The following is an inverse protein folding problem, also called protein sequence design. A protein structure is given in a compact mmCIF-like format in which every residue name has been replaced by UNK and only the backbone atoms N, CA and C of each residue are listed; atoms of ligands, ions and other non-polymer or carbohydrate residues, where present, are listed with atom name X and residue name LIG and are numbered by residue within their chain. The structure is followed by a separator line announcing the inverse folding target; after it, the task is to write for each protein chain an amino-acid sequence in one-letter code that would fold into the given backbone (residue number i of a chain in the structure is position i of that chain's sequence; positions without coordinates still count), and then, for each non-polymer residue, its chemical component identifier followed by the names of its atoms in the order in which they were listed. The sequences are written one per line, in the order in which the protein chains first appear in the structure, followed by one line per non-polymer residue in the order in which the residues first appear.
data_IF_613650448789
#
_entry.id   IF_613650448789
#
_cell.length_a   1.000
_cell.length_b   1.000
_cell.length_c   1.000
_cell.angle_alpha   90.00
_cell.angle_beta   90.00
_cell.angle_gamma   90.00
#
_symmetry.space_group_name_H-M   'P 1'
#
loop_
_entity.id
_entity.type
_entity.pdbx_description
1 polymer ?
#
# COMPACT_ATOMS: atom_id res chain seq x y z
N UNK A 1 2.11 19.63 -11.58
CA UNK A 1 1.66 19.16 -10.84
C UNK A 1 1.80 19.02 -9.09
N UNK A 2 0.99 19.85 -8.60
CA UNK A 2 1.29 19.60 -6.94
C UNK A 2 0.86 18.21 -6.02
N UNK A 3 0.84 18.69 -4.90
CA UNK A 3 0.56 17.00 -4.31
C UNK A 3 -1.20 17.39 -4.75
N UNK A 4 -1.53 18.57 -3.93
CA UNK A 4 -3.10 18.29 -3.88
C UNK A 4 -3.73 18.28 -5.22
N UNK A 5 -3.44 18.87 -6.43
CA UNK A 5 -4.18 18.35 -7.58
C UNK A 5 -3.90 16.84 -8.12
N UNK A 6 -2.81 16.08 -7.56
CA UNK A 6 -2.86 14.45 -7.62
C UNK A 6 -3.98 14.16 -6.83
N UNK A 7 -4.27 14.07 -5.60
CA UNK A 7 -4.86 13.63 -4.58
C UNK A 7 -6.95 14.23 -4.88
N UNK A 8 -6.98 15.38 -5.26
CA UNK A 8 -7.80 15.78 -6.22
C UNK A 8 -8.08 14.67 -7.26
N UNK A 9 -7.27 14.23 -8.26
CA UNK A 9 -7.77 13.16 -9.50
C UNK A 9 -8.20 12.30 -8.65
N UNK A 10 -8.07 11.49 -7.55
CA UNK A 10 -7.98 10.05 -6.65
C UNK A 10 -9.65 10.66 -6.40
N UNK A 11 -9.94 11.51 -5.65
CA UNK A 11 -11.07 11.47 -5.22
C UNK A 11 -12.15 11.50 -6.41
N UNK A 12 -11.78 12.77 -7.32
CA UNK A 12 -13.03 12.73 -8.23
C UNK A 12 -12.71 11.36 -8.85
N UNK A 13 -11.69 10.72 -9.34
CA UNK A 13 -11.20 9.38 -9.88
C UNK A 13 -12.67 8.39 -9.04
N UNK A 14 -12.41 8.49 -7.60
CA UNK A 14 -13.70 7.20 -6.72
C UNK A 14 -15.15 8.29 -7.18
N UNK A 15 -15.14 9.59 -6.74
CA UNK A 15 -16.77 10.05 -6.47
C UNK A 15 -17.23 9.40 -8.20
N UNK A 16 -16.64 9.35 -9.45
CA UNK A 16 -17.15 9.05 -10.79
C UNK A 16 -17.43 7.79 -11.02
N UNK A 17 -16.02 7.07 -10.81
CA UNK A 17 -16.03 5.42 -10.89
C UNK A 17 -16.26 4.62 -10.09
N UNK A 18 -15.33 4.70 -8.59
CA UNK A 18 -15.62 3.62 -8.08
C UNK A 18 -16.76 3.82 -7.29
N UNK A 19 -17.42 4.85 -6.31
CA UNK A 19 -18.42 5.03 -5.16
C UNK A 19 -19.50 4.88 -6.12
N UNK A 20 -19.67 5.16 -7.10
CA UNK A 20 -21.11 4.66 -8.30
C UNK A 20 -21.62 3.10 -7.76
N UNK A 21 -20.15 2.14 -8.07
CA UNK A 21 -20.15 0.52 -8.16
C UNK A 21 -19.76 -0.04 -6.76
N UNK A 22 -19.98 0.64 -5.81
CA UNK A 22 -19.48 0.12 -4.64
C UNK A 22 -21.03 -0.21 -3.93
N UNK A 23 -21.09 -1.37 -3.66
CA UNK A 23 -22.07 -2.45 -3.14
C UNK A 23 -23.60 -2.37 -4.73
N UNK A 24 -22.88 -1.89 -5.76
CA UNK A 24 -23.93 -1.93 -6.96
C UNK A 24 -23.20 -2.65 -8.72
N UNK A 25 -22.49 -3.83 -7.96
CA UNK A 25 -21.38 -4.14 -9.38
C UNK A 25 -22.66 -4.87 -9.97
N UNK A 26 -22.92 -5.04 -10.83
CA UNK A 26 -23.92 -5.81 -11.82
C UNK A 26 -22.93 -7.21 -12.16
N UNK A 27 -24.04 -8.29 -12.30
CA UNK A 27 -23.31 -9.49 -13.14
C UNK A 27 -22.46 -9.34 -14.55
N UNK A 28 -21.74 -10.17 -14.25
CA UNK A 28 -20.29 -9.49 -15.04
C UNK A 28 -19.27 -8.60 -15.18
N UNK A 29 -19.37 -8.04 -14.35
CA UNK A 29 -18.18 -6.23 -13.75
C UNK A 29 -17.15 -7.14 -13.06
N UNK A 30 -17.62 -8.55 -12.52
CA UNK A 30 -16.43 -9.06 -11.80
C UNK A 30 -15.46 -10.06 -12.51
N UNK A 31 -14.39 -10.00 -12.19
CA UNK A 31 -13.52 -10.96 -12.76
C UNK A 31 -12.51 -11.62 -12.19
N UNK A 32 -12.26 -12.87 -12.06
CA UNK A 32 -10.64 -13.44 -11.19
C UNK A 32 -9.66 -12.95 -12.32
N UNK A 33 -8.45 -13.18 -11.61
CA UNK A 33 -7.17 -13.08 -12.67
C UNK A 33 -6.39 -14.45 -12.60
N UNK A 34 -5.84 -14.81 -11.41
CA UNK A 34 -4.63 -16.02 -11.07
C UNK A 34 -5.48 -17.04 -10.60
N UNK A 35 -6.19 -16.32 -9.46
CA UNK A 35 -7.16 -17.50 -8.54
C UNK A 35 -8.32 -16.91 -7.66
N UNK A 36 -8.98 -17.60 -7.06
CA UNK A 36 -10.65 -16.70 -6.36
C UNK A 36 -10.57 -16.23 -5.84
N UNK A 37 -9.12 -15.91 -5.00
CA UNK A 37 -9.49 -14.34 -4.12
C UNK A 37 -8.62 -13.03 -4.75
N UNK A 38 -8.11 -13.31 -6.12
CA UNK A 38 -7.16 -12.54 -7.26
C UNK A 38 -8.75 -11.68 -8.14
N UNK A 39 -9.36 -10.75 -7.72
CA UNK A 39 -10.70 -10.02 -8.40
C UNK A 39 -9.81 -8.97 -8.85
N UNK A 40 -10.15 -8.43 -9.79
CA UNK A 40 -10.91 -7.18 -10.43
C UNK A 40 -11.90 -7.04 -11.26
N UNK A 41 -12.34 -5.62 -11.06
CA UNK A 41 -13.75 -5.49 -11.35
C UNK A 41 -13.40 -3.96 -12.76
N UNK A 42 -14.51 -3.75 -13.71
CA UNK A 42 -14.51 -2.70 -14.47
C UNK A 42 -14.16 -1.39 -14.06
N UNK A 43 -14.36 -1.18 -12.33
CA UNK A 43 -14.11 0.17 -11.82
C UNK A 43 -12.54 -0.05 -11.65
N UNK A 44 -11.83 -0.92 -11.18
CA UNK A 44 -10.24 -1.22 -11.69
C UNK A 44 -9.88 -0.59 -12.56
N UNK A 45 -10.30 -1.11 -13.70
CA UNK A 45 -9.64 -0.47 -14.82
C UNK A 45 -10.35 0.41 -15.51
N UNK A 46 -11.52 0.86 -15.00
CA UNK A 46 -11.34 2.27 -15.63
C UNK A 46 -10.51 3.37 -15.46
N UNK A 47 -10.56 3.03 -13.30
CA UNK A 47 -10.08 4.05 -12.14
C UNK A 47 -8.43 4.28 -13.22
N UNK A 48 -7.76 3.01 -13.53
CA UNK A 48 -6.77 2.88 -13.65
C UNK A 48 -6.02 3.91 -14.82
N UNK A 49 -7.13 3.58 -16.08
CA UNK A 49 -7.22 4.32 -17.06
C UNK A 49 -7.36 6.28 -17.48
N UNK A 50 -8.98 6.49 -15.50
CA UNK A 50 -8.59 7.74 -15.87
C UNK A 50 -6.97 8.26 -15.20
N UNK A 51 -6.73 8.02 -14.08
CA UNK A 51 -5.79 8.16 -13.56
C UNK A 51 -4.57 8.39 -14.51
N UNK A 52 -4.28 6.90 -14.85
CA UNK A 52 -2.62 6.96 -16.02
C UNK A 52 -2.88 8.11 -16.91
N UNK A 53 -4.28 8.20 -17.43
CA UNK A 53 -4.11 9.30 -18.62
C UNK A 53 -4.51 10.95 -18.01
N UNK A 54 -4.19 11.03 -16.69
CA UNK A 54 -4.30 12.62 -16.12
C UNK A 54 -2.41 12.47 -15.72
N UNK A 55 -1.97 11.35 -15.46
CA UNK A 55 -0.44 11.34 -14.69
C UNK A 55 0.20 11.59 -16.38
N UNK A 56 -0.16 11.29 -16.82
CA UNK A 56 0.71 11.23 -18.14
C UNK A 56 0.93 12.46 -19.06
N UNK A 57 -0.74 12.96 -18.95
CA UNK A 57 -0.88 14.45 -19.32
C UNK A 57 -0.29 15.11 -18.73
N UNK A 58 -0.36 15.20 -17.06
CA UNK A 58 1.07 16.12 -16.33
C UNK A 58 2.30 15.70 -16.31
N UNK A 59 2.63 14.97 -16.76
CA UNK A 59 3.89 14.34 -16.72
C UNK A 59 4.45 13.09 -17.96
N UNK A 60 4.72 14.03 -19.29
CA UNK A 60 4.72 13.08 -20.65
C UNK A 60 5.72 12.31 -20.71
N UNK A 61 6.51 12.44 -19.74
CA UNK A 61 7.83 11.58 -19.93
C UNK A 61 8.32 10.75 -18.82
N UNK A 62 7.11 10.26 -17.73
CA UNK A 62 7.07 9.40 -16.50
C UNK A 62 6.76 8.02 -16.90
N UNK A 63 7.37 7.18 -16.60
CA UNK A 63 6.88 5.64 -16.44
C UNK A 63 5.60 5.54 -15.50
N UNK A 64 4.47 5.42 -16.13
CA UNK A 64 3.44 4.86 -15.38
C UNK A 64 3.33 3.21 -15.11
N UNK A 65 3.36 2.50 -13.69
CA UNK A 65 3.33 1.46 -13.78
C UNK A 65 2.02 1.33 -12.63
N UNK A 66 0.83 0.63 -13.30
CA UNK A 66 -0.63 0.51 -12.98
C UNK A 66 -0.52 -1.16 -12.70
N UNK A 67 -1.28 -1.50 -11.43
CA UNK A 67 -1.37 -2.87 -11.29
C UNK A 67 -2.39 -3.56 -12.35
N UNK A 68 -3.37 -3.08 -13.00
CA UNK A 68 -3.51 -3.53 -13.89
C UNK A 68 -3.26 -4.21 -15.13
N UNK A 69 -2.03 -2.81 -15.68
CA UNK A 69 -1.43 -2.73 -17.23
C UNK A 69 0.03 -3.53 -16.44
N UNK A 70 0.10 -3.67 -15.36
CA UNK A 70 0.95 -4.80 -14.91
C UNK A 70 1.03 -6.33 -15.17
N UNK A 71 -0.08 -6.44 -14.61
CA UNK A 71 -1.12 -7.98 -14.67
C UNK A 71 -1.19 -8.53 -16.36
N UNK A 72 -1.88 -7.46 -16.90
CA UNK A 72 -2.03 -7.31 -18.72
C UNK A 72 -0.18 -7.67 -19.49
N UNK A 73 0.56 -7.19 -18.87
CA UNK A 73 2.06 -6.71 -19.56
C UNK A 73 3.20 -6.52 -18.16
N UNK A 74 3.38 -8.34 -17.81
CA UNK A 74 4.30 -7.69 -16.75
C UNK A 74 5.92 -7.60 -17.56
N UNK A 75 6.22 -7.38 -18.68
CA UNK A 75 7.46 -6.60 -19.12
C UNK A 75 7.44 -5.15 -18.55
N UNK A 76 6.52 -4.36 -18.15
CA UNK A 76 5.89 -2.86 -17.48
C UNK A 76 7.26 -2.78 -16.23
N UNK A 77 7.05 -3.85 -15.38
CA UNK A 77 8.33 -3.84 -14.61
C UNK A 77 9.33 -3.75 -14.33
N UNK A 78 10.16 -4.09 -15.46
CA UNK A 78 11.66 -3.95 -16.31
C UNK A 78 11.44 -2.29 -17.08
N UNK A 79 10.47 -1.83 -17.17
CA UNK A 79 10.70 -0.46 -17.77
C UNK A 79 10.60 0.27 -16.71
N UNK A 80 9.61 -0.13 -15.46
CA UNK A 80 9.41 0.77 -14.16
C UNK A 80 10.89 1.05 -13.53
N UNK A 81 11.86 -0.45 -13.58
CA UNK A 81 12.75 -0.48 -12.97
C UNK A 81 13.59 0.22 -13.24
N UNK A 82 14.08 0.73 -14.83
CA UNK A 82 14.87 1.67 -15.07
C UNK A 82 14.55 2.83 -15.24
N UNK A 83 13.46 3.23 -14.89
CA UNK A 83 12.59 5.08 -15.04
C UNK A 83 13.36 5.62 -13.99
N UNK A 84 14.31 7.06 -14.98
CA UNK A 84 14.09 8.12 -13.76
C UNK A 84 12.88 8.58 -13.03
N UNK A 85 11.63 8.71 -13.89
CA UNK A 85 10.80 9.23 -13.02
C UNK A 85 9.68 8.33 -13.54
N UNK A 86 8.93 7.80 -12.20
CA UNK A 86 7.94 6.84 -12.50
C UNK A 86 6.84 7.15 -11.38
N UNK A 87 5.57 6.30 -11.41
CA UNK A 87 4.18 6.24 -10.79
C UNK A 87 3.76 5.02 -10.35
N UNK A 88 3.37 4.70 -9.27
CA UNK A 88 2.75 3.33 -9.29
C UNK A 88 1.34 3.94 -9.20
N UNK A 89 0.22 2.67 -9.14
CA UNK A 89 -0.91 3.02 -9.25
C UNK A 89 -1.40 1.74 -8.85
N UNK A 90 -2.13 1.93 -7.88
CA UNK A 90 -2.82 1.12 -7.71
C UNK A 90 -4.83 1.61 -7.46
N UNK A 91 -5.55 1.03 -8.44
CA UNK A 91 -6.61 1.49 -9.02
C UNK A 91 -7.64 1.61 -7.73
N UNK A 92 -7.93 0.38 -7.42
CA UNK A 92 -8.57 -0.36 -5.73
C UNK A 92 -8.20 -0.97 -4.75
N UNK A 93 -7.06 -0.62 -4.32
CA UNK A 93 -6.49 -1.76 -3.19
C UNK A 93 -7.73 -2.43 -2.34
N UNK A 94 -7.28 -3.81 -2.19
CA UNK A 94 -8.67 -4.35 -1.35
C UNK A 94 -10.15 -4.60 -2.10
N UNK A 95 -9.58 -5.31 -3.42
CA UNK A 95 -10.90 -5.32 -4.44
C UNK A 95 -11.35 -6.24 -4.18
N UNK A 96 -11.09 -7.21 -2.92
CA UNK A 96 -11.91 -8.32 -2.53
C UNK A 96 -12.81 -7.60 -1.50
N UNK A 97 -12.48 -7.19 -0.81
CA UNK A 97 -13.56 -5.64 0.34
C UNK A 97 -14.35 -5.29 -0.68
N UNK A 98 -14.01 -4.72 -1.57
CA UNK A 98 -14.70 -3.72 -2.38
C UNK A 98 -16.05 -4.83 -2.75
N UNK A 99 -15.45 -5.67 -3.98
CA UNK A 99 -16.62 -6.65 -4.50
C UNK A 99 -17.67 -6.80 -3.08
N UNK A 100 -17.20 -7.37 -2.26
CA UNK A 100 -17.83 -7.92 -0.99
C UNK A 100 -18.41 -6.78 -0.08
N UNK A 101 -18.73 -5.31 -0.67
CA UNK A 101 -18.98 -4.23 0.03
C UNK A 101 -18.45 -3.93 1.29
N UNK A 102 -17.13 -3.93 1.39
CA UNK A 102 -16.79 -4.11 2.78
C UNK A 102 -16.11 -2.00 2.40
N UNK A 103 -16.07 -1.39 3.83
CA UNK A 103 -15.75 0.02 3.54
C UNK A 103 -14.09 0.25 3.34
N UNK A 104 -13.44 -1.44 3.76
CA UNK A 104 -11.84 -0.84 3.64
C UNK A 104 -11.35 -1.57 2.13
N UNK A 105 -11.10 -0.28 1.31
CA UNK A 105 -10.65 -0.52 0.02
C UNK A 105 -9.97 0.95 -0.28
N UNK A 106 -8.68 1.03 -1.03
CA UNK A 106 -8.28 2.48 -1.14
C UNK A 106 -8.08 2.40 -2.53
N UNK A 107 -7.68 3.93 -2.98
CA UNK A 107 -6.78 4.29 -4.25
C UNK A 107 -5.77 4.59 -3.73
N UNK A 108 -4.66 3.64 -4.50
CA UNK A 108 -3.09 4.24 -3.94
C UNK A 108 -2.01 4.89 -5.02
N UNK A 109 -1.63 5.52 -4.77
CA UNK A 109 -0.39 6.17 -6.09
C UNK A 109 0.66 6.67 -4.93
N UNK A 110 1.89 6.12 -5.89
CA UNK A 110 3.73 6.89 -5.34
C UNK A 110 3.77 7.19 -6.49
N UNK A 111 4.80 8.91 -6.64
CA UNK A 111 5.65 9.08 -7.32
C UNK A 111 7.36 8.48 -7.01
N UNK A 112 8.26 7.87 -7.49
CA UNK A 112 9.25 7.99 -7.61
C UNK A 112 10.06 8.58 -8.38
N UNK A 113 11.13 9.07 -7.91
CA UNK A 113 12.71 9.62 -9.05
C UNK A 113 13.96 8.97 -8.18
N UNK A 114 14.28 8.58 -9.56
CA UNK A 114 15.49 7.17 -9.41
C UNK A 114 15.22 6.42 -8.40
N UNK A 115 14.05 5.93 -8.47
CA UNK A 115 13.94 4.50 -8.01
C UNK A 115 13.62 4.75 -6.40
N UNK A 116 13.53 5.95 -5.95
CA UNK A 116 13.39 6.87 -4.69
C UNK A 116 12.08 7.41 -4.49
N UNK A 117 11.19 6.64 -3.47
CA UNK A 117 9.16 7.17 -3.67
C UNK A 117 9.48 8.22 -2.88
N UNK A 118 9.14 9.82 -3.45
CA UNK A 118 9.17 11.32 -3.40
C UNK A 118 7.83 11.63 -2.54
N UNK A 119 6.65 11.10 -3.25
CA UNK A 119 5.56 11.69 -2.82
C UNK A 119 4.56 10.51 -2.38
N UNK A 120 3.59 10.29 -1.76
CA UNK A 120 2.92 9.20 -2.06
C UNK A 120 1.03 9.78 -1.54
N UNK A 121 0.35 9.00 -2.08
CA UNK A 121 -1.07 9.04 -1.74
C UNK A 121 -2.06 8.31 -1.42
N UNK A 122 -2.86 8.06 -0.39
CA UNK A 122 -3.61 6.47 0.23
C UNK A 122 -5.21 7.37 -0.15
N UNK A 123 -6.10 7.51 -0.67
CA UNK A 123 -7.52 7.94 -0.43
C UNK A 123 -8.52 6.31 -0.32
N UNK A 124 -8.80 6.74 1.08
CA UNK A 124 -9.93 5.60 1.57
C UNK A 124 -11.39 6.21 1.31
N UNK A 125 -12.18 6.00 -0.61
CA UNK A 125 -13.71 6.36 -0.57
C UNK A 125 -14.60 6.73 0.56
N UNK A 126 -14.74 5.08 1.02
CA UNK A 126 -15.87 4.57 1.91
C UNK A 126 -15.27 6.07 3.32
N UNK A 127 -14.59 5.62 3.91
CA UNK A 127 -13.81 6.61 5.29
C UNK A 127 -13.92 7.81 4.93
N UNK A 128 -13.70 8.76 3.85
CA UNK A 128 -12.83 9.91 3.50
C UNK A 128 -12.11 10.47 4.01
N UNK A 129 -11.02 9.24 3.87
CA UNK A 129 -9.72 9.31 4.61
C UNK A 129 -8.93 9.68 3.44
N UNK A 130 -7.82 11.43 3.69
CA UNK A 130 -6.77 11.42 2.40
C UNK A 130 -5.49 10.90 3.23
N UNK A 131 -4.60 10.39 3.14
CA UNK A 131 -3.24 10.12 3.88
C UNK A 131 -2.08 10.04 2.70
N UNK A 132 -1.53 11.65 2.88
CA UNK A 132 -0.63 11.84 2.15
C UNK A 132 0.96 12.32 2.52
N UNK A 133 2.13 11.65 1.90
CA UNK A 133 3.21 12.03 2.29
C UNK A 133 4.29 12.85 1.23
N UNK A 134 4.84 13.89 1.37
CA UNK A 134 6.30 13.88 0.74
C UNK A 134 7.83 14.08 1.45
N UNK A 135 8.25 13.50 1.02
CA UNK A 135 9.59 13.21 1.27
C UNK A 135 10.54 14.44 1.89
N UNK A 136 11.06 13.85 3.63
CA UNK A 136 11.08 15.17 4.56
C UNK A 136 10.37 16.09 4.67
N UNK A 137 8.73 15.58 4.34
CA UNK A 137 8.15 17.20 4.75
C UNK A 137 6.92 16.89 5.37
N UNK A 138 6.78 15.25 6.04
CA UNK A 138 5.94 14.45 6.94
C UNK A 138 4.64 14.06 6.43
N UNK A 139 4.09 13.30 6.82
CA UNK A 139 2.99 12.87 6.70
C UNK A 139 1.88 13.11 7.23
N UNK A 140 0.66 13.44 6.21
CA UNK A 140 -0.59 13.85 6.98
C UNK A 140 -2.12 13.37 7.22
N UNK A 141 -2.92 12.80 7.30
CA UNK A 141 -4.17 12.58 7.08
C UNK A 141 -5.44 13.73 7.43
N UNK A 142 -5.91 13.79 6.40
CA UNK A 142 -6.88 15.04 5.81
C UNK A 142 -6.44 16.49 6.23
N UNK A 143 -4.92 16.63 5.93
CA UNK A 143 -4.67 17.91 6.22
C UNK A 143 -4.01 18.44 7.33
N UNK A 144 -4.57 17.21 8.23
CA UNK A 144 -3.65 17.48 9.71
C UNK A 144 -2.22 16.44 9.66
N UNK A 145 -0.88 16.93 10.03
CA UNK A 145 0.35 16.26 10.52
C UNK A 145 0.36 15.31 11.41
N UNK A 146 0.57 14.18 10.92
CA UNK A 146 0.73 12.34 11.88
C UNK A 146 1.88 13.24 12.72
N UNK A 147 1.84 12.29 13.83
CA UNK A 147 2.95 12.37 14.82
C UNK A 147 3.98 11.53 14.87
N UNK A 148 5.04 11.88 15.02
CA UNK A 148 6.31 10.42 14.85
C UNK A 148 5.89 9.48 16.02
N UNK A 149 6.04 8.17 15.11
CA UNK A 149 5.46 6.94 15.85
C UNK A 149 6.52 6.78 17.25
N UNK A 150 5.44 6.25 18.90
CA UNK A 150 6.60 6.09 19.62
C UNK A 150 6.09 4.50 20.21
N UNK A 151 6.68 3.58 19.09
CA UNK A 151 6.04 1.82 19.91
C UNK A 151 6.42 1.89 21.33
N UNK A 152 6.21 0.61 22.00
CA UNK A 152 6.55 0.62 23.29
C UNK A 152 7.26 0.07 23.46
N UNK A 153 8.22 -0.15 24.49
CA UNK A 153 9.71 -0.59 24.54
C UNK A 153 9.67 -1.73 24.68
N UNK A 154 8.71 -2.21 25.23
CA UNK A 154 8.45 -3.95 25.74
C UNK A 154 7.84 -4.37 23.86
N UNK A 155 8.43 -5.57 23.87
CA UNK A 155 7.79 -6.28 22.33
C UNK A 155 6.95 -6.91 22.69
N UNK A 156 6.59 -7.45 23.74
CA UNK A 156 4.83 -7.97 24.10
C UNK A 156 3.55 -7.16 23.98
N UNK A 157 4.13 -5.58 23.92
CA UNK A 157 2.98 -4.65 23.89
C UNK A 157 2.79 -4.63 22.56
N UNK A 158 3.68 -4.64 21.35
CA UNK A 158 3.29 -4.40 20.26
C UNK A 158 2.13 -4.89 19.27
N UNK A 159 1.47 -3.98 18.69
CA UNK A 159 0.50 -4.88 18.33
C UNK A 159 0.47 -5.22 17.03
N UNK A 160 0.87 -6.21 16.46
CA UNK A 160 1.10 -6.99 15.19
C UNK A 160 0.08 -7.14 14.57
N UNK A 161 0.18 -6.84 12.91
CA UNK A 161 -1.09 -7.67 12.11
C UNK A 161 -0.14 -8.09 10.75
N UNK A 162 -1.06 -9.28 10.35
CA UNK A 162 -0.73 -10.02 9.02
C UNK A 162 -1.99 -10.50 8.40
N UNK A 163 -1.89 -10.79 6.92
CA UNK A 163 -2.99 -11.77 6.17
C UNK A 163 -2.56 -12.93 6.35
N UNK A 164 -1.24 -13.37 7.07
CA UNK A 164 -0.91 -14.61 6.36
C UNK A 164 -1.05 -15.67 7.49
N UNK A 165 -1.90 -16.56 7.43
CA UNK A 165 -2.89 -17.26 8.65
C UNK A 165 -1.49 -17.78 9.56
N UNK A 166 -0.50 -18.42 8.88
CA UNK A 166 0.69 -18.76 9.51
C UNK A 166 1.85 -18.38 10.53
N UNK A 167 1.33 -16.88 10.26
CA UNK A 167 2.07 -15.63 10.96
C UNK A 167 1.35 -15.34 11.81
N UNK A 168 -0.38 -15.49 11.76
CA UNK A 168 -1.19 -15.64 13.01
C UNK A 168 -1.55 -16.28 13.87
N UNK A 169 -1.23 -17.51 13.13
CA UNK A 169 -1.46 -19.00 14.35
C UNK A 169 -0.27 -19.31 14.92
N UNK A 170 0.94 -18.64 14.33
CA UNK A 170 2.52 -19.04 14.97
C UNK A 170 2.77 -18.43 16.56
N UNK A 171 3.38 -18.84 17.06
CA UNK A 171 3.57 -18.40 18.44
C UNK A 171 5.22 -17.67 18.54
N UNK A 172 5.50 -16.50 18.62
CA UNK A 172 6.92 -16.02 18.43
C UNK A 172 7.11 -15.49 19.49
N UNK A 173 8.21 -16.23 20.53
CA UNK A 173 8.74 -15.84 21.69
C UNK A 173 8.88 -14.45 22.08
N UNK A 174 8.41 -13.51 22.99
CA UNK A 174 8.42 -12.25 23.30
C UNK A 174 8.11 -11.34 21.91
N UNK A 175 6.75 -11.70 21.24
CA UNK A 175 5.55 -11.34 20.75
C UNK A 175 4.47 -11.48 21.28
N UNK A 176 3.38 -10.73 21.49
CA UNK A 176 2.00 -10.79 21.38
C UNK A 176 1.35 -11.34 19.74
N UNK A 177 0.31 -12.53 19.97
CA UNK A 177 0.10 -13.04 18.60
C UNK A 177 -0.28 -11.77 17.84
N UNK A 178 -0.35 -12.15 16.39
CA UNK A 178 -0.40 -11.32 15.20
C UNK A 178 -2.02 -11.43 15.11
N UNK A 179 -2.72 -10.41 14.86
CA UNK A 179 -4.02 -10.09 14.52
C UNK A 179 -4.59 -10.16 12.75
N UNK A 180 -5.50 -10.25 12.52
CA UNK A 180 -5.82 -10.48 10.69
C UNK A 180 -5.56 -8.58 10.47
N UNK A 181 -4.98 -8.37 9.46
CA UNK A 181 -5.15 -7.40 8.62
C UNK A 181 -6.67 -6.65 7.95
N UNK A 182 -6.97 -5.43 7.65
CA UNK A 182 -7.82 -5.20 7.07
C UNK A 182 -8.02 -5.77 5.55
N UNK A 183 -6.75 -6.31 5.07
CA UNK A 183 -7.39 -7.02 3.61
C UNK A 183 -6.97 -5.93 2.77
N UNK A 184 -6.07 -4.62 2.63
CA UNK A 184 -5.87 -3.69 2.00
C UNK A 184 -4.57 -3.06 2.70
N UNK A 185 -3.74 -3.07 1.74
CA UNK A 185 -2.35 -2.12 2.22
C UNK A 185 -2.53 -0.91 2.83
N UNK A 186 -3.45 -0.48 2.03
CA UNK A 186 -4.03 1.04 2.15
C UNK A 186 -4.10 1.57 3.79
N UNK A 187 -4.74 0.48 3.89
CA UNK A 187 -5.93 0.95 4.78
C UNK A 187 -4.95 0.20 6.30
N UNK A 188 -4.05 -0.62 5.72
CA UNK A 188 -3.07 -1.05 6.52
C UNK A 188 -2.50 0.11 7.22
N UNK A 189 -1.30 0.11 6.00
CA UNK A 189 -0.46 1.72 6.56
C UNK A 189 -0.72 2.59 6.97
N UNK A 190 -2.26 3.00 7.13
CA UNK A 190 -2.71 4.02 7.47
C UNK A 190 -2.68 3.81 8.73
N UNK A 191 -3.46 2.40 9.14
CA UNK A 191 -3.66 2.45 10.92
C UNK A 191 -2.16 2.15 11.25
N UNK A 192 -0.97 2.04 10.49
CA UNK A 192 0.67 1.77 11.43
C UNK A 192 0.99 3.21 11.46
N UNK A 193 0.78 4.07 10.54
CA UNK A 193 1.22 5.44 10.04
C UNK A 193 0.42 6.32 11.06
N UNK A 194 -0.89 6.09 11.54
CA UNK A 194 -2.02 6.61 13.18
C UNK A 194 -1.06 6.29 14.03
N UNK A 195 -0.60 5.07 14.38
CA UNK A 195 -0.22 5.00 15.65
C UNK A 195 -1.25 3.74 15.82
N UNK A 196 -1.96 3.20 15.27
CA UNK A 196 -3.16 2.26 15.78
C UNK A 196 -2.35 0.96 15.65
N UNK A 197 -1.76 0.66 15.14
CA UNK A 197 -0.59 -1.02 15.01
C UNK A 197 1.04 -0.27 14.84
N UNK A 198 1.40 -1.38 15.57
CA UNK A 198 3.09 -1.13 15.59
C UNK A 198 3.81 -1.76 14.65
N UNK A 199 3.26 -3.27 13.86
CA UNK A 199 3.96 -3.96 13.11
C UNK A 199 3.13 -4.47 11.96
N UNK A 200 3.09 -4.62 10.83
CA UNK A 200 2.57 -5.46 9.69
C UNK A 200 3.42 -6.37 8.91
N UNK A 201 2.95 -7.41 8.75
CA UNK A 201 4.22 -8.58 7.98
C UNK A 201 3.20 -9.02 6.38
N UNK A 202 3.78 -8.81 5.52
CA UNK A 202 3.01 -9.12 4.24
C UNK A 202 4.16 -10.13 3.21
N UNK A 203 3.51 -11.16 2.89
CA UNK A 203 3.82 -12.00 2.13
C UNK A 203 4.47 -11.45 0.37
N UNK A 204 3.62 -11.08 0.13
CA UNK A 204 3.58 -10.04 -1.26
C UNK A 204 4.46 -8.89 -1.42
N UNK A 205 5.12 -8.13 -2.45
CA UNK A 205 6.07 -7.17 -2.20
C UNK A 205 5.70 -6.70 -3.55
N UNK A 206 4.53 -6.22 -3.98
CA UNK A 206 4.01 -5.68 -5.30
C UNK A 206 4.21 -4.10 -5.13
N UNK A 207 4.88 -3.36 -5.92
CA UNK A 207 5.26 -1.68 -5.74
C UNK A 207 4.14 -0.97 -6.23
N UNK A 208 2.75 -1.34 -6.14
CA UNK A 208 1.13 -0.40 -6.24
C UNK A 208 1.26 -0.68 -4.53
N UNK A 209 0.77 -1.72 -4.27
CA UNK A 209 0.79 -1.88 -2.68
C UNK A 209 1.49 -1.57 -1.68
N UNK A 210 2.90 -1.35 -1.49
CA UNK A 210 3.48 -1.19 -0.98
C UNK A 210 4.41 -0.17 -1.15
N UNK A 211 4.94 0.92 -2.07
CA UNK A 211 5.13 2.39 -2.23
C UNK A 211 4.39 3.32 -1.61
N UNK A 212 3.60 3.37 -1.95
CA UNK A 212 2.76 4.40 -1.27
C UNK A 212 2.75 4.45 0.58
N UNK A 213 2.63 3.31 0.93
CA UNK A 213 2.81 2.65 2.48
C UNK A 213 4.19 3.27 2.87
N UNK A 214 5.38 2.70 2.04
CA UNK A 214 6.79 2.76 2.37
C UNK A 214 6.88 4.43 3.07
N UNK A 215 6.89 5.56 2.15
CA UNK A 215 6.77 6.72 1.82
C UNK A 215 6.14 7.26 3.69
N UNK A 216 4.81 6.81 3.63
CA UNK A 216 3.44 7.06 4.32
C UNK A 216 4.12 7.15 6.14
N UNK A 217 4.60 5.76 5.92
CA UNK A 217 5.23 5.18 7.56
C UNK A 217 6.31 5.82 7.65
N UNK A 218 7.26 5.89 7.13
CA UNK A 218 9.02 6.37 6.86
C UNK A 218 8.99 7.75 7.27
N UNK A 219 7.78 8.85 6.67
CA UNK A 219 7.49 10.51 7.42
C UNK A 219 7.13 10.19 8.98
N UNK A 220 6.72 9.49 9.77
CA UNK A 220 6.22 9.04 10.95
C UNK A 220 7.15 8.33 11.61
N UNK A 221 8.62 8.11 11.06
CA UNK A 221 9.41 7.66 12.14
C UNK A 221 9.57 5.88 11.76
N UNK A 222 8.72 5.08 11.10
CA UNK A 222 8.72 3.82 10.78
C UNK A 222 9.53 3.30 9.57
N UNK A 223 9.63 2.47 9.27
CA UNK A 223 10.16 1.85 8.08
C UNK A 223 9.73 0.61 7.33
N UNK A 224 9.64 0.47 6.20
CA UNK A 224 9.39 -0.73 5.29
C UNK A 224 10.28 -2.00 4.72
N UNK A 225 10.88 -2.80 5.63
CA UNK A 225 11.88 -3.84 5.14
C UNK A 225 11.72 -5.15 4.74
N UNK A 226 12.18 -5.95 3.65
CA UNK A 226 12.33 -7.48 3.72
C UNK A 226 12.58 -8.06 4.28
N UNK A 227 12.29 -9.03 4.18
CA UNK A 227 12.06 -10.35 5.45
C UNK A 227 13.82 -10.67 5.90
N UNK A 228 14.77 -10.35 4.70
CA UNK A 228 16.33 -10.05 4.84
C UNK A 228 17.03 -8.91 5.66
N UNK A 229 16.17 -8.18 5.81
CA UNK A 229 16.32 -6.91 6.60
C UNK A 229 16.63 -5.65 5.79
N UNK A 230 17.04 -5.79 4.14
CA UNK A 230 17.36 -5.15 3.54
C UNK A 230 15.70 -3.95 3.20
N UNK A 231 16.28 -2.89 3.43
CA UNK A 231 14.82 -2.06 2.93
C UNK A 231 14.44 -2.25 1.86
N UNK A 232 13.25 -1.96 1.40
CA UNK A 232 12.26 -2.52 0.61
C UNK A 232 12.38 -1.48 -1.02
N UNK A 233 12.80 -2.02 -2.10
CA UNK A 233 12.74 -1.54 -2.86
C UNK A 233 12.09 -1.92 -4.02
N UNK A 234 10.87 -0.75 -4.47
CA UNK A 234 9.97 -0.84 -5.24
C UNK A 234 10.59 -1.62 -6.73
N UNK A 235 11.66 -1.43 -7.24
CA UNK A 235 11.99 -1.49 -8.58
C UNK A 235 12.51 -3.39 -8.47
N UNK A 236 12.39 -3.55 -7.31
CA UNK A 236 13.67 -4.93 -7.27
C UNK A 236 12.42 -5.84 -6.03
N UNK A 237 11.06 -5.93 -6.06
CA UNK A 237 10.31 -6.32 -4.92
C UNK A 237 11.32 -7.68 -4.59
N UNK A 238 10.90 -7.76 -3.32
CA UNK A 238 11.30 -9.25 -2.40
C UNK A 238 10.44 -10.23 -1.87
N UNK A 239 9.83 -11.18 -1.88
CA UNK A 239 8.64 -11.67 -0.62
C UNK A 239 9.01 -11.10 0.71
N UNK A 240 8.21 -11.20 1.44
CA UNK A 240 7.86 -10.67 3.03
C UNK A 240 8.60 -9.50 3.41
N UNK A 241 7.42 -8.87 3.44
CA UNK A 241 8.13 -7.18 3.84
C UNK A 241 7.71 -6.77 5.59
N UNK A 242 7.89 -6.47 6.23
CA UNK A 242 7.78 -5.94 7.70
C UNK A 242 7.56 -4.52 7.54
N UNK A 243 6.59 -3.72 7.58
CA UNK A 243 6.48 -2.24 7.78
C UNK A 243 6.28 -2.65 9.45
N UNK A 244 7.12 -1.42 10.36
CA UNK A 244 6.84 -1.59 11.08
C UNK A 244 7.16 0.61 11.52
N UNK A 245 6.96 0.30 12.91
CA UNK A 245 6.81 1.88 13.71
C UNK A 245 7.76 2.26 13.80
N UNK A 246 8.67 1.40 14.05
CA UNK A 246 10.62 2.11 13.98
C UNK A 246 11.37 1.02 13.31
N UNK A 247 12.89 1.09 13.06
CA UNK A 247 13.80 0.23 12.67
C UNK A 247 13.96 -0.64 14.14
N UNK A 248 13.93 -0.34 15.04
CA UNK A 248 13.54 -1.37 16.42
C UNK A 248 12.75 -2.12 16.44
N UNK A 249 11.79 -1.89 16.33
CA UNK A 249 10.34 -2.74 15.76
C UNK A 249 10.71 -3.64 14.88
N UNK A 250 10.84 -3.47 13.39
CA UNK A 250 11.12 -3.84 12.56
C UNK A 250 12.20 -4.99 12.83
N UNK A 251 13.47 -4.82 13.78
CA UNK A 251 14.50 -5.60 13.95
C UNK A 251 14.53 -6.63 14.89
N UNK A 252 13.35 -6.22 15.91
CA UNK A 252 12.74 -7.13 16.80
C UNK A 252 12.11 -8.58 16.51
N UNK A 253 10.86 -7.96 15.50
CA UNK A 253 9.78 -9.00 14.64
C UNK A 253 10.86 -9.91 13.85
N UNK A 254 11.72 -9.27 12.77
CA UNK A 254 12.01 -10.39 11.86
C UNK A 254 13.60 -11.04 12.59
N UNK A 255 14.01 -10.42 14.27
CA UNK A 255 14.80 -11.25 14.80
C UNK A 255 14.17 -13.01 15.29
N UNK A 256 12.87 -12.71 15.56
CA UNK A 256 11.61 -13.84 16.43
C UNK A 256 10.84 -14.32 15.21
N UNK A 257 11.02 -13.55 13.94
CA UNK A 257 10.02 -14.81 13.42
C UNK A 257 11.28 -15.19 11.81
N UNK A 258 12.20 -14.66 11.96
CA UNK A 258 13.54 -15.14 11.46
C UNK A 258 13.15 -16.48 9.90
N UNK A 259 12.87 -17.54 10.94
CA UNK A 259 12.14 -19.21 10.62
C UNK A 259 10.94 -18.89 9.83
N UNK A 260 9.88 -18.00 9.59
CA UNK A 260 8.68 -18.18 9.34
C UNK A 260 8.57 -16.73 7.96
N UNK A 261 9.70 -16.07 7.90
CA UNK A 261 9.76 -14.87 6.95
C UNK A 261 10.95 -15.40 5.60
N UNK A 262 11.43 -17.15 5.63
CA UNK A 262 11.80 -17.55 4.70
C UNK A 262 11.25 -18.64 4.17
N UNK A 263 10.70 -18.06 2.57
CA UNK A 263 10.02 -19.48 1.79
C UNK A 263 9.93 -18.88 0.38
#
# INVERSE_FOLDING_TARGET
VDTDAVLDLLRQTAIDVITPRFRALAEGEVFTKTHPGDLVTVADRESEEVITTALRRAYPDAMILGEEAASADPSLMRAFAAAEHSFTIDPIDGTYNFVHGKADHAVMVAELRSGEVVRSWIWQPEHQLAFVAEKGAGAYRNGERLPVLEPAADSTAWRGISSQAQIRDGSFEGLSPMTETWFCAGVDYSHLAAGDVDVIVFAHAKPWDHAPGMLLISEVGGVLQAGDGSTYNPAAPRPWLVGAASPTVAEGVRARMAGALVA
#
